data_IF_216835358635
#
_entry.id   IF_216835358635
#
_cell.length_a   1.000
_cell.length_b   1.000
_cell.length_c   1.000
_cell.angle_alpha   90.00
_cell.angle_beta   90.00
_cell.angle_gamma   90.00
#
_symmetry.space_group_name_H-M   'P 1'
#
loop_
_entity.id
_entity.type
_entity.pdbx_description
1 polymer ?
#
# COMPACT_ATOMS: atom_id res chain seq x y z
N UNK A 1 31.65 -6.10 -13.99
CA UNK A 1 31.29 -5.56 -13.08
C UNK A 1 30.13 -4.13 -13.31
N UNK A 2 28.89 -3.95 -13.40
CA UNK A 2 27.67 -3.25 -13.97
C UNK A 2 27.90 -1.94 -12.91
N UNK A 3 27.58 -0.59 -13.52
CA UNK A 3 27.48 0.38 -12.70
C UNK A 3 26.22 1.02 -12.64
N UNK A 4 25.60 1.85 -11.57
CA UNK A 4 24.76 2.79 -11.47
C UNK A 4 24.49 3.74 -10.17
N UNK A 5 24.13 5.00 -10.44
CA UNK A 5 24.26 5.86 -9.42
C UNK A 5 23.53 5.21 -8.23
N UNK A 6 21.88 4.94 -8.68
CA UNK A 6 21.09 4.59 -7.21
C UNK A 6 20.64 2.90 -8.44
N UNK A 7 20.89 1.92 -6.96
CA UNK A 7 20.34 0.51 -6.84
C UNK A 7 18.95 0.43 -6.26
N UNK A 8 17.77 0.04 -6.72
CA UNK A 8 16.68 -0.10 -6.75
C UNK A 8 16.53 -1.92 -6.36
N UNK A 9 16.46 -2.37 -4.96
CA UNK A 9 16.01 -3.73 -4.95
C UNK A 9 14.78 -3.56 -4.54
N UNK A 10 13.76 -4.29 -5.80
CA UNK A 10 12.78 -4.91 -5.18
C UNK A 10 11.56 -3.95 -6.66
N UNK A 11 11.07 -4.56 -7.85
CA UNK A 11 10.04 -3.81 -8.92
C UNK A 11 8.56 -3.98 -8.35
N UNK A 12 8.27 -3.89 -6.67
CA UNK A 12 7.29 -3.67 -6.10
C UNK A 12 6.79 -1.89 -6.45
N UNK A 13 5.59 -1.59 -6.05
CA UNK A 13 4.89 -0.33 -6.44
C UNK A 13 5.90 0.77 -5.70
N UNK A 14 6.46 0.92 -4.74
CA UNK A 14 7.72 1.61 -4.12
C UNK A 14 8.68 1.31 -5.07
N UNK A 15 9.47 0.74 -4.86
CA UNK A 15 10.33 0.19 -6.02
C UNK A 15 9.95 1.30 -7.34
N UNK A 16 9.00 0.73 -8.34
CA UNK A 16 8.95 1.34 -9.97
C UNK A 16 8.70 2.92 -9.63
N UNK A 17 7.63 3.44 -8.74
CA UNK A 17 7.61 4.67 -8.16
C UNK A 17 9.01 5.36 -8.29
N UNK A 18 9.59 4.90 -7.26
CA UNK A 18 10.98 5.34 -6.80
C UNK A 18 12.05 5.62 -7.93
N UNK A 19 11.81 4.46 -8.64
CA UNK A 19 12.47 4.14 -9.93
C UNK A 19 12.12 5.53 -11.37
N UNK A 20 11.17 5.73 -11.01
CA UNK A 20 10.18 6.80 -12.16
C UNK A 20 10.65 8.23 -12.04
N UNK A 21 10.44 8.62 -10.33
CA UNK A 21 10.51 9.62 -10.09
C UNK A 21 12.58 10.06 -10.25
N UNK A 22 12.79 9.29 -10.02
CA UNK A 22 15.08 9.47 -9.88
C UNK A 22 14.88 9.61 -11.33
N UNK A 23 14.55 8.69 -12.38
CA UNK A 23 15.37 8.76 -13.60
C UNK A 23 14.23 10.11 -14.53
N UNK A 24 12.78 10.38 -14.36
CA UNK A 24 12.54 11.76 -14.72
C UNK A 24 13.28 12.95 -14.33
N UNK A 25 14.34 13.04 -13.05
CA UNK A 25 15.02 13.77 -12.54
C UNK A 25 16.45 13.43 -13.56
N UNK A 26 16.93 12.47 -14.09
CA UNK A 26 18.23 12.43 -14.48
C UNK A 26 18.68 11.41 -14.05
N UNK A 27 18.34 10.95 -12.70
CA UNK A 27 19.29 10.33 -12.27
C UNK A 27 19.77 8.58 -12.89
N UNK A 28 20.99 8.27 -13.10
CA UNK A 28 21.59 6.68 -13.58
C UNK A 28 20.72 5.82 -12.46
N UNK A 29 19.92 4.88 -12.74
CA UNK A 29 19.15 4.29 -12.18
C UNK A 29 19.40 2.39 -12.79
N UNK A 30 19.51 1.83 -11.83
CA UNK A 30 19.21 0.24 -12.01
C UNK A 30 18.34 -0.48 -10.98
N UNK A 31 16.80 -0.98 -11.56
CA UNK A 31 16.42 -1.51 -10.42
C UNK A 31 16.33 -2.92 -10.75
N UNK A 32 16.28 -4.01 -9.79
CA UNK A 32 16.36 -5.48 -10.12
C UNK A 32 15.36 -6.17 -9.25
N UNK A 33 14.81 -7.04 -9.93
CA UNK A 33 13.74 -8.10 -9.01
C UNK A 33 14.41 -9.08 -9.14
N UNK A 34 13.91 -10.01 -8.22
CA UNK A 34 14.16 -11.66 -8.02
C UNK A 34 12.99 -12.05 -9.29
N UNK A 35 11.88 -11.32 -9.45
CA UNK A 35 11.24 -12.19 -10.01
C UNK A 35 10.50 -11.17 -11.24
N UNK A 36 9.47 -11.02 -12.31
CA UNK A 36 8.54 -10.28 -12.54
C UNK A 36 8.28 -8.72 -12.04
N UNK A 37 8.49 -7.61 -12.71
CA UNK A 37 8.00 -6.32 -11.58
C UNK A 37 6.27 -6.38 -11.30
N UNK A 38 5.89 -6.49 -10.17
CA UNK A 38 4.39 -6.32 -9.48
C UNK A 38 3.85 -7.69 -9.21
N UNK A 39 5.11 -8.88 -9.01
CA UNK A 39 4.60 -10.04 -9.06
C UNK A 39 4.26 -10.55 -7.45
N UNK A 40 4.87 -9.55 -6.41
CA UNK A 40 4.51 -9.50 -5.14
C UNK A 40 2.97 -8.67 -4.35
N UNK A 41 3.56 -8.35 -3.21
CA UNK A 41 2.28 -8.00 -2.95
C UNK A 41 1.47 -6.70 -3.70
N UNK A 42 2.52 -5.64 -4.86
CA UNK A 42 1.62 -5.13 -5.24
C UNK A 42 0.69 -5.01 -6.51
N UNK A 43 1.34 -6.57 -6.96
CA UNK A 43 -0.24 -7.19 -8.14
C UNK A 43 -1.14 -8.03 -7.17
N UNK A 44 -0.52 -8.26 -6.15
CA UNK A 44 -1.60 -8.84 -5.45
C UNK A 44 -2.59 -8.24 -4.37
N UNK A 45 -2.75 -6.72 -4.18
CA UNK A 45 -3.58 -6.32 -3.34
C UNK A 45 -5.00 -5.82 -4.02
N UNK A 46 -5.65 -5.43 -3.36
CA UNK A 46 -7.15 -5.12 -4.28
C UNK A 46 -7.12 -3.95 -4.55
N UNK A 47 -6.17 -3.01 -4.57
CA UNK A 47 -6.64 -1.46 -5.46
C UNK A 47 -7.13 -0.82 -4.44
N UNK A 48 -7.58 -1.11 -3.08
CA UNK A 48 -8.35 0.28 -2.44
C UNK A 48 -7.13 1.30 -1.85
N UNK A 49 -7.54 2.59 -2.31
CA UNK A 49 -7.04 3.72 -1.30
C UNK A 49 -7.62 4.27 -0.59
N UNK A 50 -7.41 3.61 0.33
CA UNK A 50 -7.51 3.97 2.36
C UNK A 50 -6.92 5.38 2.27
N UNK A 51 -7.91 6.17 3.06
CA UNK A 51 -6.98 7.60 3.77
C UNK A 51 -8.13 7.38 5.17
N UNK A 52 -9.26 7.02 5.45
CA UNK A 52 -9.54 6.68 6.53
C UNK A 52 -9.03 5.56 7.55
N UNK A 53 -8.70 6.02 9.08
CA UNK A 53 -8.33 4.82 9.59
C UNK A 53 -8.85 3.90 9.77
N UNK A 54 -8.77 2.68 9.47
CA UNK A 54 -8.97 1.39 9.42
C UNK A 54 -9.47 0.60 10.63
N UNK A 55 -10.84 0.33 10.71
CA UNK A 55 -11.66 -0.37 12.23
C UNK A 55 -10.41 -1.04 13.34
N UNK A 56 -9.42 -1.46 12.90
CA UNK A 56 -8.23 -1.87 13.83
C UNK A 56 -7.83 -0.60 14.85
N UNK A 57 -8.06 0.38 14.07
CA UNK A 57 -7.40 1.92 15.33
C UNK A 57 -8.35 2.02 16.35
N UNK A 58 -9.59 1.62 16.07
CA UNK A 58 -10.90 1.73 17.27
C UNK A 58 -10.87 0.88 18.19
N UNK A 59 -10.34 -0.19 17.61
CA UNK A 59 -9.65 -1.31 18.92
C UNK A 59 -8.52 -1.09 19.92
N UNK A 60 -7.41 -0.26 19.61
CA UNK A 60 -6.46 -0.27 20.14
C UNK A 60 -6.69 0.33 21.54
N UNK A 61 -6.18 0.06 22.42
CA UNK A 61 -6.22 0.49 24.36
C UNK A 61 -5.34 1.83 24.66
N UNK A 62 -4.23 2.06 23.73
CA UNK A 62 -3.30 3.62 23.96
C UNK A 62 -3.51 4.44 23.35
N UNK A 63 -4.09 5.73 23.51
CA UNK A 63 -4.34 6.80 23.25
C UNK A 63 -3.27 7.87 22.07
N UNK A 64 -2.46 7.56 23.05
CA UNK A 64 -1.09 8.69 22.85
C UNK A 64 -0.43 7.96 21.39
N UNK A 65 -0.10 6.26 21.70
CA UNK A 65 0.61 5.52 20.53
C UNK A 65 -0.42 5.99 18.79
N UNK A 66 -1.39 5.70 19.12
CA UNK A 66 -2.98 5.90 17.70
C UNK A 66 -2.67 7.38 17.95
N UNK A 67 -2.61 8.58 18.40
CA UNK A 67 -2.85 10.05 17.83
C UNK A 67 -1.38 10.31 17.42
N UNK A 68 -0.41 9.26 17.57
CA UNK A 68 0.78 9.51 17.06
C UNK A 68 1.13 8.77 15.82
N UNK A 69 0.60 7.98 15.79
CA UNK A 69 0.43 7.04 14.49
C UNK A 69 -0.56 7.45 13.44
N UNK A 70 -1.50 8.54 13.96
CA UNK A 70 -2.65 8.76 13.68
C UNK A 70 -2.05 10.28 12.49
N UNK A 71 -1.37 11.00 13.68
CA UNK A 71 -0.45 12.75 13.27
C UNK A 71 0.28 12.31 12.10
N UNK A 72 1.35 11.16 12.20
CA UNK A 72 2.08 10.73 10.75
C UNK A 72 2.12 10.43 9.30
N UNK A 73 0.70 9.22 9.97
CA UNK A 73 0.34 8.67 8.84
C UNK A 73 -0.49 9.29 7.51
N UNK A 74 -1.75 10.09 8.32
CA UNK A 74 -2.75 10.90 7.43
C UNK A 74 -2.17 11.27 6.42
N UNK A 75 -1.30 12.28 7.07
CA UNK A 75 -0.53 13.59 6.24
C UNK A 75 -0.01 13.10 4.41
N UNK A 76 0.31 11.71 4.86
CA UNK A 76 1.03 10.96 3.95
C UNK A 76 -0.18 10.29 3.17
N UNK A 77 -1.38 9.99 3.42
CA UNK A 77 -2.52 9.27 2.73
C UNK A 77 -2.94 10.62 2.33
N UNK A 78 -3.22 11.63 2.73
CA UNK A 78 -3.72 12.87 2.29
C UNK A 78 -2.82 12.99 0.82
N UNK A 79 -2.01 13.13 0.56
CA UNK A 79 -0.54 13.13 -0.09
C UNK A 79 -0.42 12.55 -1.25
N UNK A 80 -0.78 11.33 -0.90
CA UNK A 80 -0.87 10.00 -1.67
C UNK A 80 -1.95 10.15 -2.67
N UNK A 81 -3.21 10.85 -2.75
CA UNK A 81 -4.62 10.51 -2.75
C UNK A 81 -3.65 12.28 -4.51
N UNK A 82 -3.13 12.85 -4.23
CA UNK A 82 -2.82 13.78 -5.37
C UNK A 82 -1.87 12.93 -5.98
N UNK A 83 -0.67 12.25 -5.46
CA UNK A 83 0.45 11.61 -6.35
C UNK A 83 -0.46 10.82 -7.47
N UNK A 84 -1.48 10.02 -6.83
CA UNK A 84 -2.38 9.05 -7.81
C UNK A 84 -2.95 9.86 -9.17
N UNK A 85 -3.23 10.92 -8.59
CA UNK A 85 -4.36 12.15 -9.47
C UNK A 85 -2.89 12.25 -10.45
N UNK A 86 -2.11 12.94 -10.11
CA UNK A 86 -0.96 13.34 -10.90
C UNK A 86 -0.45 12.33 -12.00
N UNK A 87 0.25 11.19 -11.53
CA UNK A 87 0.26 9.69 -11.66
C UNK A 87 -0.70 9.22 -13.13
N UNK A 88 -2.41 9.58 -12.33
CA UNK A 88 -3.22 8.86 -13.52
C UNK A 88 -3.13 9.80 -14.90
N UNK A 89 -2.66 11.12 -14.74
CA UNK A 89 -2.35 12.37 -15.76
C UNK A 89 -0.91 11.78 -16.28
N UNK A 90 0.05 11.58 -15.82
CA UNK A 90 1.62 11.50 -16.53
C UNK A 90 1.67 9.90 -17.46
N UNK A 91 1.26 9.09 -16.40
CA UNK A 91 1.51 7.54 -17.13
C UNK A 91 0.31 7.39 -18.44
N UNK A 92 1.44 6.82 -19.26
CA UNK A 92 1.02 6.27 -20.43
C UNK A 92 -0.04 4.91 -20.61
N UNK A 93 -0.86 4.83 -19.13
CA UNK A 93 -2.27 4.19 -19.04
C UNK A 93 -3.27 4.31 -18.38
N UNK A 94 -4.17 3.57 -18.91
CA UNK A 94 -5.32 3.83 -17.53
C UNK A 94 -5.11 3.00 -16.41
N UNK A 95 -4.95 3.68 -15.41
CA UNK A 95 -4.62 3.19 -14.33
C UNK A 95 -6.32 2.64 -13.45
N UNK A 96 -7.17 2.75 -14.01
CA UNK A 96 -8.63 2.86 -13.82
C UNK A 96 -8.77 3.82 -12.27
N UNK A 97 -7.89 4.83 -12.03
CA UNK A 97 -7.96 6.21 -10.98
C UNK A 97 -9.54 6.58 -10.52
N UNK A 98 -9.90 5.85 -9.30
CA UNK A 98 -11.52 6.37 -9.07
C UNK A 98 -11.51 6.95 -7.61
N UNK A 99 -10.98 8.32 -7.65
CA UNK A 99 -11.68 8.65 -5.92
C UNK A 99 -13.15 9.38 -5.76
N UNK A 100 -14.01 8.77 -5.80
CA UNK A 100 -15.16 8.17 -5.80
C UNK A 100 -16.13 8.34 -4.14
N UNK A 101 -14.82 8.14 -3.68
CA UNK A 101 -15.47 8.49 -1.42
C UNK A 101 -15.19 7.02 -1.02
N UNK A 102 -15.18 6.62 -0.16
CA UNK A 102 -15.27 5.67 0.93
C UNK A 102 -16.23 5.88 1.92
N UNK A 103 -17.00 4.68 2.52
CA UNK A 103 -17.99 4.69 3.12
C UNK A 103 -17.52 3.28 4.28
N UNK A 104 -17.09 3.82 5.44
CA UNK A 104 -17.22 2.93 6.66
C UNK A 104 -18.63 2.97 7.42
N UNK A 105 -19.03 1.23 7.04
CA UNK A 105 -20.61 1.55 7.40
C UNK A 105 -20.40 1.16 8.45
N UNK A 106 -21.38 0.81 9.69
CA UNK A 106 -21.86 0.73 10.67
C UNK A 106 -23.11 0.11 10.62
N UNK A 107 -23.30 -1.13 11.74
CA UNK A 107 -25.11 -1.51 11.74
C UNK A 107 -25.42 -1.41 13.48
N UNK A 108 -24.60 -1.23 14.74
CA UNK A 108 -24.94 -1.03 15.57
C UNK A 108 -24.74 0.45 15.96
N UNK A 109 -25.28 0.83 16.96
CA UNK A 109 -25.30 2.16 17.64
C UNK A 109 -23.62 2.07 18.29
N UNK A 110 -23.00 0.86 18.63
CA UNK A 110 -21.59 1.21 19.06
C UNK A 110 -20.49 0.76 18.30
N UNK A 111 -20.97 0.72 17.16
CA UNK A 111 -20.55 0.74 15.85
C UNK A 111 -20.23 2.03 15.24
N UNK A 112 -21.51 3.03 15.36
CA UNK A 112 -21.32 4.35 15.41
C UNK A 112 -20.63 5.15 16.39
N UNK A 113 -20.66 5.06 17.50
CA UNK A 113 -20.09 5.53 18.44
C UNK A 113 -18.32 5.54 18.15
N UNK A 114 -17.87 4.03 17.59
CA UNK A 114 -16.84 3.64 16.96
C UNK A 114 -16.17 4.70 16.25
N UNK A 115 -17.23 5.10 15.21
CA UNK A 115 -16.87 6.37 14.03
C UNK A 115 -16.78 7.85 15.01
N UNK A 116 -17.96 7.92 15.67
CA UNK A 116 -17.62 9.32 16.17
C UNK A 116 -16.40 9.43 16.80
N UNK A 117 -16.09 8.78 17.12
CA UNK A 117 -14.45 8.66 17.81
C UNK A 117 -13.29 8.83 17.09
N UNK A 118 -13.37 8.23 16.04
CA UNK A 118 -12.33 7.79 15.24
C UNK A 118 -12.39 9.77 13.80
N UNK A 119 -13.91 9.62 14.05
CA UNK A 119 -13.74 11.21 13.15
C UNK A 119 -13.03 12.31 13.81
N UNK A 120 -13.21 12.46 15.43
CA UNK A 120 -12.80 13.34 15.81
C UNK A 120 -11.45 13.19 16.07
N UNK A 121 -10.87 11.74 15.86
CA UNK A 121 -8.73 11.50 15.33
C UNK A 121 -8.92 12.59 14.45
N UNK A 122 -9.27 11.96 13.19
CA UNK A 122 -9.18 12.64 11.67
C UNK A 122 -9.09 13.64 11.33
N UNK A 123 -10.35 14.96 12.20
CA UNK A 123 -10.23 15.87 11.98
C UNK A 123 -9.74 16.54 12.46
N UNK A 124 -8.85 15.90 13.88
CA UNK A 124 -7.19 16.75 14.36
C UNK A 124 -6.72 17.10 13.21
N UNK A 125 -6.23 16.03 12.53
CA UNK A 125 -4.83 16.18 11.86
C UNK A 125 -5.49 16.33 10.54
N UNK A 126 -6.78 16.63 10.16
CA UNK A 126 -7.03 17.99 9.11
C UNK A 126 -7.48 16.83 8.00
N UNK A 127 -8.19 15.63 8.10
CA UNK A 127 -8.60 14.80 7.20
C UNK A 127 -10.39 14.90 7.14
N UNK A 128 -10.84 15.62 6.04
CA UNK A 128 -12.35 16.21 6.06
C UNK A 128 -13.00 14.32 6.18
N UNK A 129 -14.37 14.36 7.21
CA UNK A 129 -14.90 13.07 6.89
C UNK A 129 -15.98 13.58 7.38
N UNK A 130 -17.15 12.75 7.04
CA UNK A 130 -18.56 12.81 7.35
C UNK A 130 -19.43 11.77 8.18
N UNK A 131 -20.33 12.06 8.99
CA UNK A 131 -20.92 11.23 9.84
C UNK A 131 -22.18 11.08 9.17
N UNK A 132 -22.59 9.59 8.35
CA UNK A 132 -23.88 10.01 7.68
C UNK A 132 -24.87 8.94 8.60
N UNK A 133 -26.32 9.19 8.62
CA UNK A 133 -27.34 8.09 9.05
C UNK A 133 -27.69 7.16 7.62
N UNK A 134 -28.37 6.46 8.60
CA UNK A 134 -29.19 5.86 7.76
C UNK A 134 -29.88 6.04 5.90
N UNK A 135 -30.66 7.46 6.44
CA UNK A 135 -31.22 8.12 5.23
C UNK A 135 -30.12 8.30 4.10
N UNK A 136 -29.40 9.44 5.17
CA UNK A 136 -28.02 9.88 4.08
C UNK A 136 -27.26 8.86 3.39
N UNK A 137 -27.04 7.63 4.01
CA UNK A 137 -26.11 6.18 3.23
C UNK A 137 -27.05 5.93 2.49
N UNK A 138 -28.23 5.61 2.36
CA UNK A 138 -29.22 5.02 1.72
C UNK A 138 -29.32 5.64 0.50
N UNK A 139 -29.17 7.58 0.26
CA UNK A 139 -29.62 8.56 -0.56
C UNK A 139 -28.21 7.99 -1.99
N UNK A 140 -26.69 7.63 -1.16
CA UNK A 140 -25.42 8.26 -1.62
C UNK A 140 -25.23 6.19 -2.17
N UNK A 141 -25.77 5.32 -1.47
CA UNK A 141 -25.21 4.04 -1.56
C UNK A 141 -26.69 2.74 -1.63
N UNK A 142 -27.48 3.12 -2.19
CA UNK A 142 -28.83 2.46 -2.20
C UNK A 142 -28.74 0.68 -2.65
N UNK A 143 -27.20 0.50 -2.63
CA UNK A 143 -26.67 -1.00 -2.71
C UNK A 143 -26.70 -1.97 -1.60
N UNK A 144 -26.46 -0.62 -0.61
CA UNK A 144 -26.16 -1.56 0.68
C UNK A 144 -27.47 -1.97 1.76
N UNK A 145 -27.16 -3.20 2.16
CA UNK A 145 -28.32 -3.88 2.63
C UNK A 145 -28.94 -2.99 4.31
N UNK A 146 -30.12 -3.36 4.12
CA UNK A 146 -31.03 -2.98 5.26
C UNK A 146 -31.02 -2.62 6.58
N UNK A 147 -29.76 -3.47 6.87
CA UNK A 147 -29.20 -3.74 8.07
C UNK A 147 -27.81 -1.89 8.51
N UNK A 148 -27.56 -1.46 7.36
CA UNK A 148 -26.64 -0.60 7.94
C UNK A 148 -27.45 0.98 7.95
N UNK A 149 -26.55 1.44 9.68
CA UNK A 149 -27.71 2.61 10.21
C UNK A 149 -27.03 3.68 10.16
N UNK A 150 -25.66 3.55 9.61
CA UNK A 150 -25.08 5.41 8.95
C UNK A 150 -23.62 4.63 8.86
N UNK A 151 -23.32 5.41 8.36
CA UNK A 151 -21.37 5.58 8.06
C UNK A 151 -20.79 6.79 8.33
N UNK A 152 -19.29 6.61 8.34
CA UNK A 152 -18.52 7.26 8.00
C UNK A 152 -17.93 7.48 6.46
N UNK A 153 -18.02 8.85 6.19
CA UNK A 153 -18.00 8.94 4.47
C UNK A 153 -16.63 9.80 4.43
N UNK A 154 -15.63 9.40 3.71
CA UNK A 154 -14.54 10.04 3.29
C UNK A 154 -14.12 10.34 1.57
N UNK A 155 -14.28 11.32 1.20
CA UNK A 155 -14.39 11.71 -0.20
C UNK A 155 -12.88 11.42 -1.12
N UNK A 156 -11.59 11.62 -0.03
CA UNK A 156 -11.00 11.27 -0.71
C UNK A 156 -10.44 9.34 -0.48
N UNK A 157 -11.08 8.57 -0.17
CA UNK A 157 -11.24 7.11 -0.61
C UNK A 157 -11.43 7.21 -1.89
N UNK A 158 -10.83 5.78 -2.47
CA UNK A 158 -11.16 5.68 -3.72
C UNK A 158 -10.34 4.01 -4.42
N UNK A 159 -10.13 4.15 -5.36
CA UNK A 159 -9.87 2.97 -6.15
C UNK A 159 -8.93 3.46 -6.99
N UNK A 160 -8.18 2.31 -7.74
CA UNK A 160 -7.07 2.01 -8.32
C UNK A 160 -6.56 0.62 -9.06
N UNK A 161 -6.77 0.64 -10.31
CA UNK A 161 -5.90 -0.92 -10.54
C UNK A 161 -4.96 -1.24 -10.35
N UNK A 162 -4.24 -1.87 -9.40
CA UNK A 162 -2.67 -2.43 -9.34
C UNK A 162 -2.02 -3.35 -10.61
N UNK A 163 -3.12 -4.07 -11.33
CA UNK A 163 -2.10 -4.43 -12.51
C UNK A 163 -1.56 -3.86 -13.44
N UNK A 164 -2.21 -2.98 -13.79
CA UNK A 164 -1.59 -2.00 -14.89
C UNK A 164 -0.63 -0.65 -14.05
N UNK A 165 -0.57 -0.05 -13.03
CA UNK A 165 -0.34 0.91 -12.05
C UNK A 165 0.96 0.78 -11.99
N UNK A 166 1.14 -0.52 -11.35
CA UNK A 166 2.99 -0.66 -11.61
C UNK A 166 3.80 -1.11 -12.02
N UNK A 167 3.42 -1.69 -13.12
CA UNK A 167 4.02 -2.12 -14.60
C UNK A 167 4.37 -0.53 -15.37
N UNK A 168 3.24 0.51 -15.42
CA UNK A 168 3.64 1.50 -15.90
C UNK A 168 4.29 2.71 -15.56
N UNK A 169 4.63 2.51 -13.98
CA UNK A 169 5.37 3.30 -13.50
C UNK A 169 6.89 2.76 -14.03
N UNK A 170 6.87 1.33 -13.95
CA UNK A 170 7.95 0.56 -14.71
C UNK A 170 8.33 1.02 -15.94
N UNK A 171 7.22 1.24 -17.13
CA UNK A 171 7.98 1.74 -18.40
C UNK A 171 8.04 2.91 -18.05
N UNK A 172 7.45 3.74 -17.60
CA UNK A 172 7.38 5.20 -17.59
C UNK A 172 9.13 5.80 -16.63
N UNK A 173 9.89 4.87 -16.15
CA UNK A 173 11.08 4.63 -15.74
C UNK A 173 11.49 4.54 -17.12
N UNK A 174 11.72 3.35 -17.70
CA UNK A 174 12.59 2.92 -18.89
C UNK A 174 12.32 3.74 -19.63
N UNK A 175 11.53 4.43 -20.03
CA UNK A 175 11.26 5.90 -21.02
C UNK A 175 12.07 7.32 -20.45
N UNK A 176 11.91 7.13 -18.96
CA UNK A 176 13.24 8.25 -18.61
C UNK A 176 14.30 8.00 -18.56
N UNK A 177 14.98 6.75 -18.65
CA UNK A 177 16.58 6.28 -18.99
C UNK A 177 16.85 5.08 -17.72
N UNK A 178 15.37 4.80 -16.85
CA UNK A 178 15.85 3.45 -16.35
C UNK A 178 16.43 2.11 -16.69
N UNK A 179 17.02 1.43 -15.93
CA UNK A 179 17.42 0.46 -16.30
C UNK A 179 16.73 -0.85 -15.43
N UNK A 180 16.25 -1.92 -16.24
CA UNK A 180 15.63 -2.88 -15.15
C UNK A 180 15.99 -4.04 -15.32
N UNK A 181 16.37 -4.86 -14.57
CA UNK A 181 16.44 -5.99 -14.80
C UNK A 181 15.43 -7.14 -13.99
N UNK A 182 15.05 -7.44 -14.68
CA UNK A 182 14.02 -9.04 -13.65
C UNK A 182 14.63 -9.41 -13.75
N UNK A 183 14.18 -11.25 -12.89
CA UNK A 183 14.74 -12.68 -12.66
C UNK A 183 16.38 -12.82 -12.10
N UNK A 184 16.58 -11.32 -11.43
CA UNK A 184 18.09 -10.24 -10.70
C UNK A 184 17.97 -10.52 -9.53
N UNK A 185 18.25 -11.50 -8.32
CA UNK A 185 18.49 -11.52 -6.99
C UNK A 185 19.35 -11.14 -6.40
N UNK A 186 19.81 -10.04 -5.54
CA UNK A 186 19.98 -9.51 -4.88
C UNK A 186 20.69 -10.71 -3.71
N UNK A 187 21.81 -11.34 -3.48
CA UNK A 187 22.55 -12.45 -2.73
C UNK A 187 23.26 -12.06 -1.32
N UNK A 188 23.55 -10.93 -1.77
CA UNK A 188 24.34 -9.87 -0.69
C UNK A 188 25.06 -8.69 -1.07
N UNK A 189 25.70 -7.67 0.05
CA UNK A 189 26.39 -6.67 0.03
C UNK A 189 27.66 -6.38 0.67
N UNK A 190 28.32 -5.41 0.03
CA UNK A 190 29.34 -5.36 0.85
C UNK A 190 29.70 -3.69 0.61
N UNK A 191 29.96 -2.92 1.44
CA UNK A 191 30.71 -1.55 1.60
C UNK A 191 32.16 -1.35 1.03
N UNK A 192 32.06 -0.63 0.36
CA UNK A 192 33.80 -0.61 -0.72
C UNK A 192 33.64 1.15 -0.13
N UNK A 193 34.69 1.52 0.66
CA UNK A 193 35.09 3.29 0.38
C UNK A 193 34.03 4.41 0.32
N UNK A 194 33.80 4.44 -1.15
CA UNK A 194 32.68 5.27 -1.56
C UNK A 194 31.25 4.78 -1.87
N UNK A 195 31.25 3.31 -2.21
CA UNK A 195 30.09 2.85 -3.12
C UNK A 195 29.82 1.89 -2.24
N UNK A 196 28.88 0.91 -2.28
CA UNK A 196 28.11 -0.54 -2.06
C UNK A 196 28.43 -1.68 -3.40
N UNK A 197 29.07 -2.35 -3.12
CA UNK A 197 28.84 -3.65 -4.39
C UNK A 197 27.86 -4.29 -3.78
N UNK A 198 26.72 -4.50 -4.60
CA UNK A 198 25.58 -5.43 -4.50
C UNK A 198 25.92 -7.21 -5.33
N UNK A 199 25.94 -7.95 -4.59
CA UNK A 199 26.07 -8.97 -5.24
C UNK A 199 24.87 -9.68 -5.52
N UNK A 200 24.72 -9.90 -6.93
CA UNK A 200 23.46 -10.86 -7.37
C UNK A 200 23.99 -11.88 -8.29
N UNK A 201 23.00 -13.01 -8.41
CA UNK A 201 23.02 -14.07 -9.04
C UNK A 201 23.66 -13.86 -10.59
N UNK A 202 23.47 -12.82 -11.08
CA UNK A 202 23.89 -12.48 -12.35
C UNK A 202 24.79 -11.07 -12.58
N UNK A 203 25.75 -11.34 -11.34
CA UNK A 203 27.01 -10.43 -11.29
C UNK A 203 26.45 -9.17 -10.32
N UNK A 204 27.70 -9.10 -10.11
CA UNK A 204 27.82 -7.61 -9.08
C UNK A 204 27.64 -6.16 -9.85
N UNK A 205 27.31 -5.16 -9.18
CA UNK A 205 26.61 -4.04 -9.08
C UNK A 205 27.02 -3.39 -8.40
N UNK A 206 27.85 -2.05 -8.69
CA UNK A 206 28.43 -1.30 -8.34
C UNK A 206 27.80 0.01 -7.92
N UNK A 207 27.41 0.36 -7.02
CA UNK A 207 26.27 2.08 -6.66
C UNK A 207 26.86 2.54 -5.41
N UNK A 208 26.72 3.63 -6.02
CA UNK A 208 26.85 5.05 -4.81
C UNK A 208 25.14 4.76 -3.88
N UNK A 209 24.23 4.61 -4.33
CA UNK A 209 23.14 4.55 -3.54
C UNK A 209 22.52 2.83 -3.53
N UNK A 210 22.27 2.15 -2.60
CA UNK A 210 21.45 1.01 -2.60
C UNK A 210 19.88 1.26 -1.74
N UNK A 211 18.58 1.21 -2.43
CA UNK A 211 17.60 1.10 -1.66
C UNK A 211 16.86 -0.41 -1.78
N UNK A 212 16.71 -0.27 -0.46
CA UNK A 212 16.20 -1.61 -0.08
C UNK A 212 14.65 -1.13 -0.27
N UNK A 213 14.04 -1.66 -1.25
CA UNK A 213 12.27 -2.05 -1.83
C UNK A 213 11.42 -3.02 -1.70
N UNK A 214 11.91 -3.89 -1.08
CA UNK A 214 11.34 -5.41 -0.88
C UNK A 214 10.51 -5.86 -0.44
N UNK A 215 10.05 -4.75 0.55
CA UNK A 215 8.40 -5.20 1.46
C UNK A 215 8.46 -6.11 2.32
N UNK A 216 8.17 -7.11 2.37
CA UNK A 216 8.17 -8.62 3.19
C UNK A 216 9.44 -9.02 3.73
N UNK A 217 10.50 -8.75 2.57
CA UNK A 217 11.38 -9.53 2.49
C UNK A 217 12.62 -8.70 2.78
N UNK A 218 12.43 -7.66 3.31
CA UNK A 218 13.64 -6.56 3.69
C UNK A 218 14.62 -7.33 4.49
N UNK A 219 14.14 -7.71 5.73
CA UNK A 219 15.08 -8.30 7.05
C UNK A 219 16.01 -8.97 6.48
N UNK A 220 15.96 -10.08 5.14
CA UNK A 220 17.42 -10.47 4.54
C UNK A 220 18.49 -9.21 4.22
N UNK A 221 18.02 -8.57 3.78
CA UNK A 221 19.13 -7.06 3.81
C UNK A 221 19.20 -6.66 4.84
N UNK A 222 18.19 -6.12 5.38
CA UNK A 222 19.18 -5.14 6.61
C UNK A 222 19.39 -5.87 7.62
N UNK A 223 19.72 -6.77 7.79
CA UNK A 223 20.05 -7.73 9.23
C UNK A 223 21.49 -7.65 8.57
N UNK A 224 22.10 -7.54 7.32
CA UNK A 224 23.54 -7.53 6.96
C UNK A 224 23.98 -6.19 7.43
N UNK A 225 23.21 -5.38 7.34
CA UNK A 225 23.53 -3.80 7.90
C UNK A 225 23.47 -3.64 9.00
N UNK A 226 23.00 -4.63 10.12
CA UNK A 226 22.89 -4.82 11.36
C UNK A 226 21.43 -3.64 11.82
N UNK A 227 20.50 -3.57 11.04
CA UNK A 227 19.49 -2.53 11.22
C UNK A 227 18.35 -4.19 10.99
N UNK A 228 16.91 -3.24 11.41
CA UNK A 228 15.46 -4.13 11.87
C UNK A 228 14.46 -2.79 11.59
N UNK A 229 13.30 -3.11 10.56
CA UNK A 229 12.29 -2.93 11.16
C UNK A 229 11.56 -3.84 11.41
N UNK A 230 11.02 -3.36 12.60
CA UNK A 230 10.22 -4.34 13.38
C UNK A 230 8.69 -4.29 12.49
N UNK A 231 8.25 -5.50 12.72
CA UNK A 231 6.68 -5.50 11.87
C UNK A 231 6.78 -6.85 11.63
N UNK A 232 5.54 -7.17 11.09
CA UNK A 232 4.60 -8.60 10.55
C UNK A 232 4.59 -8.70 9.23
N UNK A 233 4.60 -9.70 8.55
CA UNK A 233 4.44 -10.29 7.13
C UNK A 233 2.85 -10.34 7.07
N UNK A 234 1.74 -9.93 6.39
CA UNK A 234 0.29 -10.18 6.25
C UNK A 234 -0.13 -10.78 5.51
N UNK A 235 -0.08 -12.06 5.17
CA UNK A 235 -0.73 -12.63 3.83
C UNK A 235 -2.20 -12.70 4.26
N UNK A 236 -2.61 -11.97 3.26
CA UNK A 236 -4.16 -12.01 3.18
C UNK A 236 -4.73 -12.43 2.00
N UNK A 237 -6.06 -12.47 1.71
CA UNK A 237 -6.70 -13.01 0.82
C UNK A 237 -7.60 -11.88 0.34
N UNK A 238 -8.35 -12.28 -1.04
CA UNK A 238 -9.41 -11.25 -2.10
C UNK A 238 -9.69 -11.98 -2.89
N UNK A 239 -11.34 -12.35 -3.66
CA UNK A 239 -11.80 -12.85 -4.39
C UNK A 239 -11.99 -11.54 -5.39
N UNK A 240 -12.68 -11.88 -6.83
CA UNK A 240 -12.99 -11.19 -7.40
C UNK A 240 -14.84 -11.81 -8.45
N UNK A 241 -15.23 -11.32 -8.52
CA UNK A 241 -16.99 -11.72 -9.33
C UNK A 241 -16.79 -11.90 -10.37
N UNK A 242 -17.27 -12.57 -11.39
CA UNK A 242 -17.63 -12.10 -12.97
C UNK A 242 -17.99 -10.52 -13.15
N UNK A 243 -18.06 -9.50 -14.23
CA UNK A 243 -18.24 -8.68 -14.08
C UNK A 243 -19.74 -8.59 -14.26
N UNK A 244 -20.42 -7.56 -13.95
CA UNK A 244 -21.53 -6.76 -13.77
C UNK A 244 -21.77 -5.77 -13.69
N UNK A 245 -23.26 -5.04 -14.68
CA UNK A 245 -23.47 -3.63 -14.53
C UNK A 245 -23.25 -2.91 -13.59
N UNK A 246 -22.43 -1.84 -13.69
CA UNK A 246 -21.43 -0.89 -12.65
C UNK A 246 -22.96 -0.15 -11.96
N UNK A 247 -22.49 -0.64 -10.06
CA UNK A 247 -23.60 -0.16 -9.43
C UNK A 247 -23.11 0.40 -8.15
N UNK A 248 -21.79 0.18 -7.80
CA UNK A 248 -20.89 0.70 -6.67
C UNK A 248 -20.20 1.78 -6.78
N UNK A 249 -20.02 3.11 -6.37
CA UNK A 249 -18.91 3.93 -6.94
C UNK A 249 -18.19 3.92 -5.90
N UNK A 250 -18.67 3.66 -4.20
CA UNK A 250 -17.30 3.69 -3.44
C UNK A 250 -16.86 2.75 -2.78
N UNK A 251 -15.63 2.49 -2.45
CA UNK A 251 -14.84 2.07 -1.58
C UNK A 251 -15.44 1.59 -0.15
N UNK A 252 -16.09 0.51 0.21
CA UNK A 252 -16.62 0.18 0.88
C UNK A 252 -15.92 -0.54 2.25
N UNK A 253 -16.25 -0.26 3.30
CA UNK A 253 -15.47 -0.52 4.46
C UNK A 253 -16.71 -1.13 5.64
N UNK A 254 -16.83 -1.93 6.58
CA UNK A 254 -17.17 -2.46 7.63
C UNK A 254 -16.60 -1.89 9.37
N UNK A 255 -17.15 -1.62 10.11
CA UNK A 255 -16.77 -0.68 11.55
C UNK A 255 -16.15 -2.07 12.36
N UNK A 256 -17.06 -3.09 12.30
CA UNK A 256 -17.19 -4.41 13.10
C UNK A 256 -16.60 -5.33 12.42
N UNK A 257 -16.26 -5.15 11.01
CA UNK A 257 -15.96 -6.81 10.38
C UNK A 257 -14.76 -6.78 9.45
N UNK A 258 -13.99 -7.46 9.15
CA UNK A 258 -12.95 -7.17 7.67
C UNK A 258 -13.48 -7.67 6.31
N UNK A 259 -13.80 -6.35 6.07
CA UNK A 259 -14.91 -6.31 4.76
C UNK A 259 -14.04 -5.05 4.09
N UNK A 260 -13.86 -5.26 2.76
CA UNK A 260 -13.64 -3.97 1.93
C UNK A 260 -14.29 -4.05 0.67
N UNK A 261 -15.00 -3.68 -0.14
CA UNK A 261 -15.67 -3.89 -1.22
C UNK A 261 -15.48 -2.54 -2.44
N UNK A 262 -15.14 -3.04 -3.48
CA UNK A 262 -15.41 -2.38 -4.88
C UNK A 262 -15.47 -2.90 -5.98
N UNK A 263 -16.08 -1.91 -6.97
CA UNK A 263 -16.13 -2.31 -8.18
C UNK A 263 -15.32 -1.81 -8.94
N UNK A 264 -14.56 -2.39 -10.11
CA UNK A 264 -14.03 -1.76 -10.91
C UNK A 264 -14.39 -1.18 -12.32
N UNK A 265 -14.35 -0.51 -13.23
CA UNK A 265 -14.63 0.02 -14.06
C UNK A 265 -14.93 -1.12 -15.17
N UNK A 266 -14.39 -2.35 -15.17
CA UNK A 266 -14.25 -3.40 -16.13
C UNK A 266 -15.71 -4.19 -15.29
N UNK A 267 -16.49 -3.78 -14.32
CA UNK A 267 -17.70 -4.17 -13.45
C UNK A 267 -17.18 -5.76 -12.65
N UNK A 268 -16.20 -5.92 -12.37
CA UNK A 268 -15.58 -6.78 -10.78
C UNK A 268 -15.92 -6.11 -10.16
N UNK A 269 -16.81 -7.06 -8.77
CA UNK A 269 -16.77 -6.49 -7.62
C UNK A 269 -15.57 -7.35 -7.41
N UNK A 270 -14.29 -6.62 -6.07
CA UNK A 270 -13.14 -7.38 -5.43
C UNK A 270 -13.92 -7.01 -3.77
N UNK A 271 -13.49 -8.14 -3.36
CA UNK A 271 -14.15 -8.20 -2.37
C UNK A 271 -12.32 -8.85 -1.36
N UNK A 272 -12.62 -7.60 -0.23
CA UNK A 272 -10.94 -8.02 0.46
C UNK A 272 -11.61 -7.69 1.86
N UNK A 273 -10.17 -7.11 2.66
CA UNK A 273 -10.74 -6.94 4.03
C UNK A 273 -9.69 -7.17 5.25
N UNK A 274 -8.13 -7.72 4.88
CA UNK A 274 -7.68 -8.07 6.05
C UNK A 274 -7.79 -9.57 6.35
N UNK A 275 -8.61 -10.61 5.74
CA UNK A 275 -9.34 -11.78 6.43
C UNK A 275 -7.62 -12.26 6.24
N UNK A 276 -7.50 -13.35 7.13
CA UNK A 276 -6.03 -13.96 6.65
C UNK A 276 -5.77 -15.14 5.75
N UNK A 277 -4.45 -15.09 5.26
CA UNK A 277 -4.20 -16.39 3.69
C UNK A 277 -2.66 -16.91 4.96
N UNK A 278 -2.80 -17.96 4.59
CA UNK A 278 -1.12 -18.97 4.93
C UNK A 278 -0.25 -18.21 4.17
N UNK A 279 1.07 -18.54 4.90
CA UNK A 279 2.59 -17.97 4.41
C UNK A 279 2.98 -19.47 4.26
N UNK A 280 3.11 -19.78 2.74
CA UNK A 280 3.95 -20.53 2.46
C UNK A 280 5.66 -20.39 2.67
N UNK A 281 6.06 -21.41 3.84
CA UNK A 281 7.22 -20.93 4.18
C UNK A 281 8.67 -21.55 3.53
N UNK A 282 8.50 -22.26 2.61
CA UNK A 282 9.27 -22.97 1.40
C UNK A 282 9.27 -21.65 -0.26
N UNK A 283 7.93 -21.16 -0.11
CA UNK A 283 7.87 -20.67 -1.60
C UNK A 283 7.91 -18.78 -1.05
N UNK A 284 7.95 -18.43 0.23
CA UNK A 284 7.38 -17.01 0.58
C UNK A 284 6.08 -16.18 0.18
N UNK A 285 5.53 -17.04 -0.64
CA UNK A 285 4.08 -16.63 -0.96
C UNK A 285 2.80 -17.29 0.07
N UNK A 286 1.79 -16.34 -0.44
CA UNK A 286 0.84 -16.99 0.52
C UNK A 286 -0.68 -17.82 -0.43
N UNK A 287 -1.47 -18.72 0.49
CA UNK A 287 -2.21 -19.60 0.02
C UNK A 287 -3.22 -19.24 0.77
N UNK A 288 -4.24 -19.08 -0.06
CA UNK A 288 -5.98 -18.72 0.16
C UNK A 288 -6.03 -19.78 1.22
N UNK A 289 -7.13 -19.36 2.32
CA UNK A 289 -8.15 -20.43 3.82
C UNK A 289 -9.43 -20.52 3.05
N UNK A 290 -10.09 -21.69 3.17
CA UNK A 290 -11.38 -21.90 2.69
C UNK A 290 -12.02 -21.15 3.70
N UNK A 291 -11.84 -21.29 4.89
CA UNK A 291 -12.85 -20.56 6.07
C UNK A 291 -12.42 -19.02 5.81
N UNK A 292 -11.98 -17.95 5.22
CA UNK A 292 -11.22 -16.94 5.08
C UNK A 292 -12.51 -16.57 3.83
N UNK A 293 -12.45 -17.13 2.61
CA UNK A 293 -13.34 -17.24 1.31
C UNK A 293 -14.49 -16.76 2.18
N UNK A 294 -15.15 -18.29 2.61
CA UNK A 294 -16.21 -18.01 3.35
C UNK A 294 -16.82 -17.07 4.20
N UNK A 295 -15.82 -16.78 5.49
CA UNK A 295 -16.21 -15.77 6.20
C UNK A 295 -16.30 -14.23 5.51
N UNK A 296 -15.52 -13.70 4.28
CA UNK A 296 -15.03 -12.71 3.76
C UNK A 296 -16.55 -12.86 2.78
N UNK A 297 -17.13 -13.68 2.48
CA UNK A 297 -18.32 -13.72 1.13
C UNK A 297 -19.24 -13.72 2.20
N UNK A 298 -19.25 -14.16 3.12
CA UNK A 298 -20.63 -14.16 4.40
C UNK A 298 -21.07 -12.72 4.55
N UNK A 299 -20.28 -11.84 5.18
CA UNK A 299 -20.28 -10.53 5.46
C UNK A 299 -20.24 -9.78 3.86
N UNK A 300 -19.71 -9.69 2.86
CA UNK A 300 -19.78 -9.01 1.95
C UNK A 300 -21.38 -9.26 1.28
N UNK A 301 -21.80 -10.39 1.39
CA UNK A 301 -23.48 -10.48 1.17
C UNK A 301 -24.37 -10.07 1.93
N UNK A 302 -24.16 -10.15 3.20
CA UNK A 302 -24.87 -9.16 4.42
C UNK A 302 -25.08 -7.79 3.90
N UNK A 303 -23.48 -7.21 3.77
CA UNK A 303 -23.37 -5.80 3.40
C UNK A 303 -23.63 -5.35 2.02
N UNK A 304 -23.54 -6.27 1.29
CA UNK A 304 -24.09 -6.01 0.02
C UNK A 304 -25.29 -6.97 -0.75
N UNK A 305 -26.57 -7.02 -0.53
CA UNK A 305 -27.14 -8.60 -0.73
C UNK A 305 -27.23 -8.64 -2.00
N UNK A 306 -27.31 -7.74 -2.78
CA UNK A 306 -26.76 -7.43 -4.88
C UNK A 306 -25.94 -8.89 -5.05
N UNK A 307 -24.43 -8.94 -4.26
CA UNK A 307 -23.45 -9.87 -4.63
C UNK A 307 -23.94 -11.34 -4.31
N UNK A 308 -25.52 -11.69 -3.87
CA UNK A 308 -25.49 -13.02 -4.08
C UNK A 308 -26.03 -13.75 -5.12
N UNK A 309 -26.26 -12.96 -6.40
CA UNK A 309 -26.13 -13.34 -7.72
C UNK A 309 -25.14 -13.37 -8.52
N UNK A 310 -23.79 -13.30 -7.82
CA UNK A 310 -22.67 -13.34 -8.57
C UNK A 310 -21.84 -14.44 -8.77
N UNK A 311 -21.03 -14.67 -9.48
CA UNK A 311 -19.93 -16.34 -9.29
C UNK A 311 -19.07 -15.52 -8.72
N UNK A 312 -18.00 -16.20 -8.12
CA UNK A 312 -16.83 -15.41 -7.52
C UNK A 312 -15.34 -16.39 -9.24
N UNK A 313 -15.15 -15.61 -9.40
CA UNK A 313 -14.60 -16.19 -10.72
C UNK A 313 -12.79 -16.34 -10.13
N UNK A 314 -12.47 -15.98 -9.44
CA UNK A 314 -11.32 -15.90 -8.65
C UNK A 314 -10.76 -15.47 -7.54
N UNK A 315 -9.96 -16.60 -6.16
CA UNK A 315 -9.42 -16.15 -5.22
C UNK A 315 -8.36 -16.02 -5.47
N UNK A 316 -7.18 -15.14 -4.36
CA UNK A 316 -5.38 -15.34 -4.62
C UNK A 316 -5.45 -14.58 -2.91
N UNK A 317 -3.83 -14.54 -3.17
CA UNK A 317 -3.82 -13.83 -1.45
C UNK A 317 -2.57 -13.40 -1.77
N UNK A 318 -1.87 -12.24 -0.98
CA UNK A 318 -1.00 -11.59 -1.46
C UNK A 318 0.03 -11.13 0.47
N UNK A 319 1.02 -11.17 0.45
CA UNK A 319 2.16 -10.66 1.30
C UNK A 319 2.38 -8.90 1.74
N UNK A 320 1.39 -8.66 2.19
CA UNK A 320 1.68 -7.32 2.68
C UNK A 320 3.24 -7.47 4.20
N UNK A 321 2.95 -6.15 3.93
CA UNK A 321 4.20 -5.94 5.58
C UNK A 321 3.97 -4.51 6.47
N UNK A 322 3.33 -4.80 7.65
CA UNK A 322 3.06 -3.16 8.72
C UNK A 322 3.99 -3.68 9.81
N UNK A 323 4.65 -2.18 9.93
CA UNK A 323 5.47 -1.82 10.53
C UNK A 323 4.49 -1.76 12.00
N UNK A 324 4.54 -0.05 12.24
CA UNK A 324 3.78 0.68 13.32
C UNK A 324 2.53 1.17 12.63
N UNK A 325 2.52 1.12 11.54
CA UNK A 325 1.91 2.30 10.96
C UNK A 325 2.57 3.50 9.63
N UNK A 326 2.59 4.21 10.20
CA UNK A 326 3.74 5.18 9.58
C UNK A 326 4.91 4.68 8.17
N UNK A 327 5.20 5.26 6.83
CA UNK A 327 6.03 5.05 6.82
C UNK A 327 7.48 4.38 7.10
N UNK A 328 8.61 3.91 6.40
CA UNK A 328 9.61 3.55 7.19
C UNK A 328 10.87 3.96 5.72
N UNK A 329 11.01 5.51 5.60
CA UNK A 329 11.84 6.09 4.58
C UNK A 329 12.99 6.32 5.44
N UNK A 330 14.21 6.38 4.79
CA UNK A 330 15.71 6.95 4.86
C UNK A 330 16.78 6.68 4.64
N UNK A 331 17.95 6.88 5.40
CA UNK A 331 19.24 5.82 5.23
C UNK A 331 19.06 5.14 6.39
N UNK A 332 19.87 4.02 6.28
CA UNK A 332 20.31 2.50 7.18
C UNK A 332 21.23 3.06 8.29
N UNK A 333 21.15 3.55 9.56
CA UNK A 333 22.42 3.70 10.46
C UNK A 333 23.21 2.52 10.01
N UNK A 334 24.53 2.65 10.74
CA UNK A 334 25.99 2.53 9.98
C UNK A 334 26.19 1.62 8.65
N UNK A 335 25.67 1.91 7.84
CA UNK A 335 25.64 1.43 6.25
C UNK A 335 25.71 3.05 5.38
N UNK A 336 26.49 3.69 5.11
CA UNK A 336 26.39 4.44 4.10
C UNK A 336 26.21 4.26 2.93
N UNK A 337 24.99 5.10 2.28
CA UNK A 337 24.69 4.77 0.90
C UNK A 337 23.40 3.92 0.76
N UNK A 338 23.41 3.22 1.87
CA UNK A 338 21.88 2.28 2.14
C UNK A 338 20.98 2.86 2.78
N UNK A 339 19.76 2.23 1.78
CA UNK A 339 18.27 3.17 2.02
C UNK A 339 17.34 2.07 2.21
N UNK A 340 16.36 2.30 3.21
CA UNK A 340 15.19 1.58 3.59
C UNK A 340 13.77 2.20 2.58
N UNK A 341 12.71 1.83 1.79
CA UNK A 341 11.60 2.14 1.66
C UNK A 341 10.24 1.51 1.49
N UNK A 342 9.77 1.30 2.87
CA UNK A 342 8.27 0.50 3.13
C UNK A 342 7.55 1.71 3.30
N UNK A 343 6.04 1.71 2.86
CA UNK A 343 5.08 2.65 2.44
C UNK A 343 4.43 2.32 3.98
N UNK A 344 3.60 3.65 4.49
CA UNK A 344 2.90 3.37 5.28
C UNK A 344 1.81 2.11 5.20
N UNK A 345 0.72 1.88 6.42
CA UNK A 345 0.29 0.91 6.20
C UNK A 345 -0.73 0.27 5.15
N UNK A 346 -1.39 1.24 4.81
CA UNK A 346 -2.70 0.88 3.45
C UNK A 346 -1.25 1.26 2.39
N UNK A 347 -0.43 0.20 2.00
CA UNK A 347 0.85 0.20 0.81
C UNK A 347 0.37 0.84 -0.41
N UNK A 348 -0.85 0.61 -0.77
CA UNK A 348 -1.46 1.11 -2.17
C UNK A 348 -1.59 2.57 -2.26
N UNK A 349 -2.20 2.75 -1.17
CA UNK A 349 -2.33 4.30 -1.32
C UNK A 349 -1.07 5.49 -1.11
N UNK A 350 -0.41 4.92 -0.17
CA UNK A 350 1.00 5.64 0.58
C UNK A 350 2.36 4.98 -0.67
N UNK A 351 2.17 4.17 -1.17
CA UNK A 351 3.50 4.36 -1.96
C UNK A 351 4.22 4.87 -2.95
N UNK A 352 2.74 5.17 -4.04
CA UNK A 352 3.85 6.55 -4.91
C UNK A 352 4.46 7.67 -3.78
N UNK A 353 3.84 8.02 -3.23
CA UNK A 353 4.18 9.48 -2.42
C UNK A 353 5.10 9.27 -1.79
N UNK A 354 5.29 8.25 -0.45
CA UNK A 354 6.12 7.61 0.01
C UNK A 354 7.12 7.81 -0.72
N UNK A 355 7.49 6.41 -1.74
CA UNK A 355 8.50 7.09 -2.96
C UNK A 355 9.40 8.81 -3.30
N UNK A 356 8.29 9.08 -3.31
CA UNK A 356 8.72 10.40 -3.80
C UNK A 356 9.14 11.27 -2.88
N UNK A 357 8.78 10.52 -1.35
CA UNK A 357 9.49 11.48 -0.42
C UNK A 357 10.99 11.41 -0.38
N UNK A 358 11.41 9.55 -0.88
CA UNK A 358 12.65 9.18 -0.69
C UNK A 358 13.52 9.72 -1.86
N UNK A 359 12.83 9.93 -2.95
CA UNK A 359 13.31 10.87 -4.31
C UNK A 359 13.96 12.01 -4.17
N UNK A 360 12.43 12.69 -3.45
CA UNK A 360 13.21 14.32 -3.27
C UNK A 360 14.41 14.03 -2.52
N UNK A 361 14.68 13.42 -1.58
CA UNK A 361 15.44 13.34 -0.59
C UNK A 361 17.14 12.71 -0.54
N UNK A 362 16.73 12.00 -1.86
CA UNK A 362 18.39 11.37 -2.60
C UNK A 362 18.58 12.47 -3.28
N UNK A 363 18.15 13.29 -3.88
CA UNK A 363 18.00 14.25 -4.93
C UNK A 363 18.59 15.57 -4.19
N UNK A 364 18.80 15.83 -3.03
CA UNK A 364 18.99 16.28 -1.95
C UNK A 364 17.77 17.87 -2.16
N UNK A 365 16.51 17.72 -2.60
CA UNK A 365 15.26 18.63 -2.41
C UNK A 365 15.12 18.50 -1.13
N UNK A 366 13.91 19.70 -0.95
CA UNK A 366 13.42 19.65 0.59
C UNK A 366 11.84 18.75 0.00
N UNK A 367 11.78 17.65 1.12
CA UNK A 367 10.29 16.67 0.76
C UNK A 367 9.38 17.36 1.27
N UNK A 368 7.90 17.29 0.95
CA UNK A 368 6.84 18.00 1.06
C UNK A 368 6.56 17.64 2.73
N UNK A 369 6.76 16.80 2.60
CA UNK A 369 6.81 16.11 4.70
C UNK A 369 8.32 15.80 5.39
N UNK A 370 8.45 16.05 6.61
CA UNK A 370 9.69 15.99 7.31
C UNK A 370 9.98 14.28 7.22
N UNK A 371 11.06 13.80 7.03
CA UNK A 371 11.14 12.07 6.57
C UNK A 371 11.59 12.38 8.24
N UNK A 372 12.41 12.88 9.18
CA UNK A 372 12.69 12.63 10.36
C UNK A 372 11.52 11.38 11.01
N UNK A 373 10.18 11.76 11.25
CA UNK A 373 9.28 10.51 11.88
C UNK A 373 9.14 9.84 11.11
N UNK A 374 9.76 9.48 10.17
CA UNK A 374 9.61 8.01 8.96
C UNK A 374 11.36 7.15 9.57
N UNK A 375 11.95 7.76 10.11
CA UNK A 375 13.28 6.80 10.01
C UNK A 375 13.31 5.95 10.53
N UNK A 376 13.89 4.82 9.96
CA UNK A 376 14.62 3.40 10.69
C UNK A 376 14.94 3.20 12.55
N UNK A 377 15.47 4.55 12.57
CA UNK A 377 16.25 4.75 14.00
C UNK A 377 14.92 5.04 15.26
N UNK A 378 13.82 5.45 14.82
CA UNK A 378 12.85 5.49 15.77
C UNK A 378 12.51 4.10 15.90
N UNK A 379 12.77 2.84 15.68
CA UNK A 379 12.96 1.53 16.12
C UNK A 379 14.15 1.51 16.68
N UNK A 380 15.10 2.47 17.17
CA UNK A 380 16.05 1.82 17.85
C UNK A 380 15.77 1.71 19.31
N UNK A 381 15.74 0.76 19.94
CA UNK A 381 15.93 0.60 21.07
C UNK A 381 16.74 1.15 22.35
N UNK A 382 16.63 2.46 22.74
CA UNK A 382 17.70 2.85 23.41
C UNK A 382 18.14 1.98 25.16
#
# INVERSE_FOLDING_TARGET
MERTDVLVVGGGLVGSALAYYLARAGVDILLIDRDDVNNAASGRNAGSLHVQLTSSYLAKEAPADVERAVSTMIPVLVHSITAWRELSRELDCDIELNVGGGLMVAETDDQMRGLERKAVLEKRVGLEVELLDANEVRAIAPYLGPSIIGAEFCALEGKVNPLPATPALARGAVRAGARIARHRTLTSFRRESDAIVAETDRGDIRCRRMVCATGAWMDGILRRARARVPGVALPQHMNVSEPVEYFMDHLVQHAGGRLTLKQGSNGHVIIGGGRPAELDSATGFARVLRPSIEGNLQIALHVVPRLGHLRIIRTWAGVGFMADGPPVLGPVPGTEGLYVAVPAGPGCTSGPFSARLLADHLMGKPPALDLAPFSIERFAVV
#
